data_IF_192322250699
#
_entry.id   IF_192322250699
#
_cell.length_a   1.000
_cell.length_b   1.000
_cell.length_c   1.000
_cell.angle_alpha   90.00
_cell.angle_beta   90.00
_cell.angle_gamma   90.00
#
_symmetry.space_group_name_H-M   'P 1'
#
loop_
_entity.id
_entity.type
_entity.pdbx_description
1 polymer ?
#
# COMPACT_ATOMS: atom_id res chain seq x y z
N UNK A 1 -1.69 1.81 31.95
CA UNK A 1 -2.27 2.24 31.20
C UNK A 1 -1.61 1.94 29.42
N UNK A 2 -2.46 0.92 28.62
CA UNK A 2 -2.01 -0.33 27.93
C UNK A 2 -1.84 0.08 26.81
N UNK A 3 -0.73 0.06 26.13
CA UNK A 3 -0.41 0.32 24.64
C UNK A 3 -1.25 -1.11 23.90
N UNK A 4 -1.96 -0.60 23.12
CA UNK A 4 -2.57 -1.47 22.82
C UNK A 4 -1.27 -1.93 21.44
N UNK A 5 -0.14 -2.16 21.28
CA UNK A 5 0.44 -3.12 19.93
C UNK A 5 -1.05 -4.01 19.66
N UNK A 6 -1.62 -3.35 18.97
CA UNK A 6 -2.63 -4.51 18.09
C UNK A 6 -1.19 -4.37 16.73
N UNK A 7 -0.93 -5.74 16.70
CA UNK A 7 0.03 -5.94 15.63
C UNK A 7 -0.64 -6.42 14.55
N UNK A 8 -1.45 -5.14 13.69
CA UNK A 8 -2.17 -5.47 12.28
C UNK A 8 -1.13 -5.82 11.62
N UNK A 9 -0.99 -7.22 11.37
CA UNK A 9 -0.37 -7.90 10.61
C UNK A 9 -0.67 -7.10 9.02
N UNK A 10 0.31 -6.72 8.33
CA UNK A 10 0.16 -5.77 6.79
C UNK A 10 -1.08 -6.95 6.01
N UNK A 11 -1.63 -7.01 5.52
CA UNK A 11 -2.49 -8.35 4.28
C UNK A 11 -2.51 -7.15 3.06
N UNK A 12 -1.21 -7.11 2.85
CA UNK A 12 -0.79 -6.56 1.30
C UNK A 12 -0.68 -8.23 0.36
N UNK A 13 -1.01 -7.73 -0.56
CA UNK A 13 -0.33 -9.27 -1.38
C UNK A 13 0.60 -8.73 -3.14
N UNK A 14 1.03 -9.61 -3.19
CA UNK A 14 2.20 -9.00 -4.00
C UNK A 14 2.87 -10.22 -5.02
N UNK A 15 2.21 -10.11 -6.52
CA UNK A 15 2.55 -10.41 -7.67
C UNK A 15 3.63 -10.24 -8.14
N UNK A 16 4.70 -11.33 -8.87
CA UNK A 16 5.46 -11.39 -9.50
C UNK A 16 5.75 -12.25 -10.41
N UNK A 17 5.84 -11.70 -12.21
CA UNK A 17 5.30 -12.57 -13.26
C UNK A 17 6.58 -11.86 -14.07
N UNK A 18 7.27 -12.87 -15.08
CA UNK A 18 7.77 -13.26 -15.97
C UNK A 18 7.52 -13.75 -17.09
N UNK A 19 7.04 -13.14 -18.68
CA UNK A 19 6.23 -14.51 -19.19
C UNK A 19 7.55 -14.72 -20.09
N UNK A 20 7.04 -15.80 -20.72
CA UNK A 20 8.55 -16.14 -21.90
C UNK A 20 9.09 -15.47 -23.15
N UNK A 21 8.27 -13.99 -22.88
CA UNK A 21 8.88 -13.01 -23.93
C UNK A 21 9.95 -11.80 -23.10
N UNK A 22 9.88 -11.79 -21.91
CA UNK A 22 10.68 -11.28 -21.37
C UNK A 22 10.11 -10.06 -20.35
N UNK A 23 8.81 -10.05 -20.52
CA UNK A 23 7.67 -8.85 -19.96
C UNK A 23 8.36 -9.37 -18.53
N UNK A 24 8.06 -8.30 -17.29
CA UNK A 24 7.80 -8.88 -16.19
C UNK A 24 7.19 -7.97 -15.58
N UNK A 25 6.20 -7.91 -14.19
CA UNK A 25 5.36 -7.43 -13.47
C UNK A 25 5.70 -7.90 -12.09
N UNK A 26 5.92 -6.76 -11.41
CA UNK A 26 5.91 -6.65 -10.26
C UNK A 26 4.89 -5.54 -9.37
N UNK A 27 4.06 -6.33 -8.94
CA UNK A 27 2.49 -5.31 -8.62
C UNK A 27 2.39 -6.00 -6.87
N UNK A 28 1.85 -4.90 -6.59
CA UNK A 28 1.53 -5.19 -4.96
C UNK A 28 -0.10 -4.24 -4.79
N UNK A 29 -1.00 -5.15 -4.46
CA UNK A 29 -1.88 -5.12 -4.02
C UNK A 29 -2.82 -4.82 -2.56
N UNK A 30 -3.35 -3.91 -2.17
CA UNK A 30 -4.17 -4.18 -0.71
C UNK A 30 -5.13 -3.13 -0.62
N UNK A 31 -5.75 -3.52 0.46
CA UNK A 31 -7.47 -2.90 0.81
C UNK A 31 -6.45 -1.92 1.73
N UNK A 32 -5.31 -2.18 2.70
CA UNK A 32 -4.65 -1.37 3.70
C UNK A 32 -5.17 -2.81 5.14
N UNK A 33 -5.86 -2.51 5.66
CA UNK A 33 -6.52 -3.61 6.26
C UNK A 33 -6.84 -4.85 6.24
N UNK A 34 -7.16 -6.07 6.74
CA UNK A 34 -6.99 -7.46 6.69
C UNK A 34 -8.58 -7.74 5.98
N UNK A 35 -9.16 -6.67 6.30
CA UNK A 35 -10.99 -6.86 6.03
C UNK A 35 -11.30 -5.59 5.55
N UNK A 36 -10.06 -4.50 5.48
CA UNK A 36 -10.34 -3.05 4.68
C UNK A 36 -11.58 -2.76 5.73
N UNK A 37 -12.16 -1.45 5.11
CA UNK A 37 -13.33 -0.91 6.06
C UNK A 37 -14.20 -1.61 6.45
N UNK A 38 -14.40 -3.19 6.86
CA UNK A 38 -15.08 -4.05 7.32
C UNK A 38 -16.65 -3.89 6.12
N UNK A 39 -16.59 -3.06 5.50
CA UNK A 39 -17.75 -3.15 4.31
C UNK A 39 -17.50 -4.00 3.06
N UNK A 40 -18.62 -4.48 2.78
CA UNK A 40 -18.65 -5.47 1.14
C UNK A 40 -19.75 -4.52 0.61
N UNK A 41 -19.23 -4.67 -0.85
CA UNK A 41 -19.92 -4.52 -2.12
C UNK A 41 -20.76 -5.21 -2.48
N UNK A 42 -22.16 -4.85 -3.46
CA UNK A 42 -23.21 -5.84 -4.04
C UNK A 42 -22.17 -6.62 -4.77
N UNK A 43 -21.20 -5.94 -5.35
CA UNK A 43 -20.39 -7.55 -6.13
C UNK A 43 -19.66 -7.97 -5.38
N UNK A 44 -19.63 -8.26 -4.10
CA UNK A 44 -18.91 -9.85 -3.57
C UNK A 44 -17.36 -9.14 -3.26
N UNK A 45 -17.04 -8.02 -3.15
CA UNK A 45 -15.49 -7.45 -2.68
C UNK A 45 -15.73 -5.99 -1.20
N UNK A 46 -14.33 -6.61 -0.59
CA UNK A 46 -14.47 -5.72 0.26
C UNK A 46 -13.86 -4.09 0.48
N UNK A 47 -14.17 -3.29 0.57
CA UNK A 47 -14.19 -2.26 0.76
C UNK A 47 -12.68 -1.97 1.57
N UNK A 48 -11.79 -1.04 0.70
CA UNK A 48 -10.23 -0.72 1.69
C UNK A 48 -10.63 0.29 2.66
N UNK A 49 -9.73 0.64 3.18
CA UNK A 49 -9.41 1.74 4.36
C UNK A 49 -8.34 2.67 4.05
N UNK A 50 -8.21 2.83 3.00
CA UNK A 50 -6.95 3.71 2.89
C UNK A 50 -7.31 5.07 3.13
N UNK A 51 -8.01 5.64 3.32
CA UNK A 51 -8.63 6.61 3.75
C UNK A 51 -7.67 6.98 5.41
N UNK A 52 -7.45 6.21 6.09
CA UNK A 52 -6.85 6.03 7.82
C UNK A 52 -5.23 6.57 7.56
N UNK A 53 -4.84 6.27 6.03
CA UNK A 53 -3.47 6.21 5.81
C UNK A 53 -2.67 8.03 5.60
N UNK A 54 -3.67 8.88 5.87
CA UNK A 54 -3.39 10.20 5.67
C UNK A 54 -3.12 10.62 7.59
N UNK A 55 -2.77 11.33 7.98
CA UNK A 55 -2.68 12.32 8.94
C UNK A 55 -3.94 12.76 9.49
N UNK A 56 -4.07 12.48 10.47
CA UNK A 56 -5.29 12.96 11.17
C UNK A 56 -5.54 14.26 11.54
N UNK A 57 -4.03 14.25 11.69
CA UNK A 57 -4.00 16.17 12.19
C UNK A 57 -3.25 16.80 11.46
N UNK A 58 -3.73 17.97 10.81
CA UNK A 58 -3.86 18.66 9.53
C UNK A 58 -2.47 19.72 10.14
N UNK A 59 -2.07 19.91 11.12
CA UNK A 59 -1.37 21.04 11.43
C UNK A 59 -0.26 20.27 12.52
N UNK A 60 1.12 20.57 12.17
CA UNK A 60 2.07 19.92 13.94
C UNK A 60 3.44 21.18 13.90
N UNK A 61 2.87 21.55 15.27
CA UNK A 61 4.24 22.93 15.27
C UNK A 61 3.22 23.85 14.56
N UNK A 62 2.32 24.34 13.93
CA UNK A 62 1.84 25.69 13.38
C UNK A 62 2.07 25.52 11.92
N UNK A 63 3.02 23.71 11.17
CA UNK A 63 2.64 23.44 9.87
C UNK A 63 2.14 22.80 9.30
N UNK A 64 1.52 22.99 8.29
CA UNK A 64 0.83 21.98 7.34
C UNK A 64 1.35 20.66 7.42
N UNK A 65 0.69 19.50 7.41
CA UNK A 65 1.12 17.99 7.20
C UNK A 65 1.34 17.62 6.18
N UNK A 66 2.22 17.21 5.30
CA UNK A 66 2.57 16.85 4.01
C UNK A 66 1.25 15.68 3.52
N UNK A 67 1.24 14.85 4.83
CA UNK A 67 0.16 14.00 4.56
C UNK A 67 -1.45 14.06 4.67
N UNK A 68 -1.42 15.47 5.16
CA UNK A 68 -2.91 15.94 5.18
C UNK A 68 -4.39 15.97 4.60
N UNK A 69 -5.41 15.51 5.27
CA UNK A 69 -6.50 15.32 3.80
C UNK A 69 -6.72 16.52 3.57
N UNK A 70 -6.67 16.07 1.84
CA UNK A 70 -7.19 17.37 1.20
C UNK A 70 -7.94 16.63 -0.42
N UNK A 71 -9.01 17.96 -1.02
CA UNK A 71 -9.06 16.96 -2.04
C UNK A 71 -7.84 16.76 -3.06
N UNK A 72 -8.04 15.83 -3.92
CA UNK A 72 -7.13 15.62 -5.08
C UNK A 72 -5.86 14.58 -4.54
N UNK A 73 -5.91 14.36 -3.41
CA UNK A 73 -4.51 13.82 -3.03
C UNK A 73 -4.72 12.45 -2.50
N UNK A 74 -3.61 11.42 -2.70
CA UNK A 74 -3.63 10.54 -2.15
C UNK A 74 -2.82 10.16 -0.90
N UNK A 75 -3.16 9.29 -0.16
CA UNK A 75 -2.76 9.27 1.15
C UNK A 75 -0.93 9.06 0.63
N UNK A 76 -0.60 8.67 1.77
CA UNK A 76 1.28 8.14 1.71
C UNK A 76 0.94 6.68 1.85
N UNK A 77 1.84 5.78 1.18
CA UNK A 77 1.51 4.28 0.95
C UNK A 77 3.45 3.88 1.04
N UNK A 78 3.71 3.18 1.37
CA UNK A 78 5.35 2.22 2.11
C UNK A 78 5.66 1.09 1.09
N UNK A 79 4.21 0.79 -0.05
CA UNK A 79 4.25 -0.36 -1.26
C UNK A 79 5.06 0.31 -2.09
N UNK A 80 5.99 -0.40 -2.73
CA UNK A 80 7.27 -0.69 -3.45
C UNK A 80 7.94 -1.08 -4.45
N UNK A 81 6.62 -1.83 -4.87
CA UNK A 81 6.91 -2.87 -5.92
C UNK A 81 8.50 -2.44 -6.99
N UNK A 82 9.68 -3.27 -7.02
CA UNK A 82 10.80 -2.99 -7.72
C UNK A 82 11.22 -4.46 -8.49
N UNK A 83 11.77 -3.92 -9.20
CA UNK A 83 12.40 -4.69 -11.03
C UNK A 83 13.60 -4.19 -11.19
N UNK A 84 14.68 -5.05 -11.04
CA UNK A 84 16.04 -5.06 -10.42
C UNK A 84 16.72 -5.45 -12.27
N UNK A 85 17.31 -4.92 -12.88
CA UNK A 85 17.68 -5.86 -14.43
C UNK A 85 18.95 -5.60 -14.39
N UNK A 86 19.33 -7.04 -15.21
CA UNK A 86 20.67 -7.11 -15.34
C UNK A 86 20.80 -7.59 -17.09
N UNK A 87 21.71 -6.38 -17.43
CA UNK A 87 22.31 -6.42 -19.30
C UNK A 87 20.43 -6.55 -19.46
N UNK A 88 19.74 -5.73 -19.44
CA UNK A 88 18.04 -5.36 -20.06
C UNK A 88 17.43 -6.71 -19.36
N UNK A 89 17.46 -7.71 -18.76
CA UNK A 89 16.46 -8.68 -18.29
C UNK A 89 16.78 -8.47 -16.95
N UNK A 90 15.08 -8.77 -16.69
CA UNK A 90 14.87 -8.71 -15.13
C UNK A 90 14.98 -10.16 -14.43
N UNK A 91 15.98 -9.88 -12.96
CA UNK A 91 16.78 -10.68 -12.18
C UNK A 91 16.00 -10.76 -10.60
N UNK A 92 15.36 -9.68 -10.65
CA UNK A 92 14.50 -9.99 -9.20
C UNK A 92 13.37 -8.90 -9.62
N UNK A 93 12.63 -9.59 -9.26
CA UNK A 93 11.13 -8.73 -8.58
C UNK A 93 10.69 -8.69 -7.11
N UNK A 94 10.67 -7.97 -6.51
CA UNK A 94 10.20 -7.98 -5.38
C UNK A 94 9.13 -6.70 -4.55
N UNK A 95 9.11 -6.90 -3.67
CA UNK A 95 7.75 -5.93 -2.30
C UNK A 95 9.00 -5.57 -1.99
N UNK A 96 8.94 -3.88 -1.39
CA UNK A 96 9.61 -3.70 -0.55
C UNK A 96 8.82 -3.14 0.71
N UNK A 97 8.73 -3.54 1.81
CA UNK A 97 8.01 -2.36 2.25
C UNK A 97 8.90 -2.15 3.74
N UNK A 98 8.78 -0.89 3.87
CA UNK A 98 9.60 -0.36 4.74
C UNK A 98 8.49 0.04 6.12
#
# INVERSE_FOLDING_TARGET
MGSRYSIELPSTSHISIVDQYGNALSMTTTIENGFGSRLMTDSGFLLNNELTDFSFKSFKNGKKVANSIEPSKRPRSSMAPTIILKNNKPVYLSLIHI
#
